data_IF_901625080394
#
_entry.id   IF_901625080394
#
_cell.length_a   1.000
_cell.length_b   1.000
_cell.length_c   1.000
_cell.angle_alpha   90.00
_cell.angle_beta   90.00
_cell.angle_gamma   90.00
#
_symmetry.space_group_name_H-M   'P 1'
#
loop_
_entity.id
_entity.type
_entity.pdbx_description
1 polymer ?
#
# COMPACT_ATOMS: atom_id res chain seq x y z
N UNK A 1 -8.50 0.04 9.85
CA UNK A 1 -7.91 0.73 10.12
C UNK A 1 -5.87 -0.02 10.65
N UNK A 2 -4.90 0.78 9.89
CA UNK A 2 -3.82 0.78 9.96
C UNK A 2 -3.14 1.89 11.05
N UNK A 3 -2.41 1.32 11.74
CA UNK A 3 -1.07 2.71 12.56
C UNK A 3 0.02 2.88 12.16
N UNK A 4 0.80 3.85 11.50
CA UNK A 4 1.90 3.47 11.10
C UNK A 4 2.95 4.96 11.64
N UNK A 5 4.12 4.86 11.93
CA UNK A 5 4.88 5.84 12.33
C UNK A 5 6.14 5.83 11.13
N UNK A 6 5.95 6.71 10.50
CA UNK A 6 6.84 6.70 8.83
C UNK A 6 8.19 7.70 9.33
N UNK A 7 9.35 7.30 9.68
CA UNK A 7 10.69 8.50 9.42
C UNK A 7 11.52 8.04 8.26
N UNK A 8 12.14 9.30 8.44
CA UNK A 8 13.20 9.24 7.40
C UNK A 8 14.51 9.47 7.95
N UNK A 9 14.98 8.78 7.26
CA UNK A 9 16.70 8.88 7.62
C UNK A 9 17.86 8.85 6.50
N UNK A 10 18.92 9.79 7.37
CA UNK A 10 19.55 10.09 6.49
C UNK A 10 20.65 8.66 5.76
N UNK A 11 21.21 8.85 4.67
CA UNK A 11 21.62 7.49 3.94
C UNK A 11 23.09 7.36 4.81
N UNK A 12 23.66 7.90 5.23
CA UNK A 12 24.82 8.16 5.92
C UNK A 12 24.88 7.34 7.51
N UNK A 13 23.36 7.70 8.03
CA UNK A 13 22.75 7.00 9.47
C UNK A 13 22.45 5.90 9.44
N UNK A 14 22.10 5.36 8.24
CA UNK A 14 21.29 4.05 8.17
C UNK A 14 21.77 2.97 8.94
N UNK A 15 23.03 2.96 8.40
CA UNK A 15 23.72 1.68 9.68
C UNK A 15 23.92 1.99 11.06
N UNK A 16 23.94 2.96 11.01
CA UNK A 16 23.50 3.36 13.00
C UNK A 16 22.26 3.20 13.38
N UNK A 17 21.78 3.22 12.12
CA UNK A 17 19.79 2.85 12.66
C UNK A 17 19.67 1.50 13.06
N UNK A 18 19.94 0.95 12.15
CA UNK A 18 20.15 -0.66 11.49
C UNK A 18 20.79 -1.50 13.18
N UNK A 19 22.01 -0.80 13.35
CA UNK A 19 22.32 -1.53 14.74
C UNK A 19 21.99 -0.96 15.98
N UNK A 20 21.04 -0.07 16.08
CA UNK A 20 20.47 0.97 16.87
C UNK A 20 19.96 -0.56 17.95
N UNK A 21 20.46 -0.69 19.71
CA UNK A 21 19.99 -1.60 20.26
C UNK A 21 18.81 -1.82 20.20
N UNK A 22 17.92 -1.55 20.13
CA UNK A 22 15.99 -1.15 20.00
C UNK A 22 15.72 -2.25 18.74
N UNK A 23 16.34 -1.93 17.81
CA UNK A 23 16.11 -2.29 15.96
C UNK A 23 17.15 -4.11 16.46
N UNK A 24 18.30 -3.56 16.94
CA UNK A 24 18.92 -5.03 16.77
C UNK A 24 18.41 -6.63 17.96
N UNK A 25 18.09 -5.72 18.94
CA UNK A 25 16.91 -6.75 19.73
C UNK A 25 15.70 -7.17 19.35
N UNK A 26 14.79 -6.68 18.70
CA UNK A 26 13.92 -6.90 17.75
C UNK A 26 13.71 -8.02 16.29
N UNK A 27 15.49 -7.93 15.67
CA UNK A 27 15.77 -9.31 15.30
C UNK A 27 15.38 -10.25 15.93
N UNK A 28 13.83 -11.33 15.84
CA UNK A 28 13.75 -12.40 15.62
C UNK A 28 14.20 -12.99 14.26
N UNK A 29 15.13 -13.85 14.86
CA UNK A 29 15.59 -14.92 13.34
C UNK A 29 14.98 -15.20 12.42
N UNK A 30 13.72 -15.09 12.64
CA UNK A 30 12.64 -15.52 11.88
C UNK A 30 11.97 -14.29 10.35
N UNK A 31 13.15 -13.24 10.41
CA UNK A 31 12.33 -12.21 9.32
C UNK A 31 13.71 -11.81 8.83
N UNK A 32 13.87 -12.65 7.78
CA UNK A 32 14.94 -12.38 6.57
C UNK A 32 14.25 -10.99 5.84
N UNK A 33 15.43 -10.30 4.90
CA UNK A 33 14.85 -9.10 4.25
C UNK A 33 13.86 -9.64 2.80
N UNK A 34 12.74 -9.14 2.81
CA UNK A 34 12.04 -9.53 1.90
C UNK A 34 12.13 -8.01 0.75
N UNK A 35 11.81 -8.70 -0.79
CA UNK A 35 11.97 -7.44 -1.78
C UNK A 35 10.81 -7.50 -1.79
N UNK A 36 10.12 -6.35 -1.87
CA UNK A 36 8.41 -6.38 -2.07
C UNK A 36 8.20 -4.83 -3.51
N UNK A 37 8.08 -5.63 -4.38
CA UNK A 37 7.83 -5.08 -5.41
C UNK A 37 6.05 -4.19 -5.75
N UNK A 38 5.86 -2.92 -5.83
CA UNK A 38 4.32 -2.52 -5.94
C UNK A 38 4.36 -1.75 -6.28
N UNK A 39 3.17 -2.15 -7.90
CA UNK A 39 2.69 -1.75 -8.77
C UNK A 39 1.34 -1.05 -8.53
N UNK A 40 1.48 0.70 -8.38
CA UNK A 40 0.38 1.41 -8.19
C UNK A 40 -0.40 1.67 -9.60
N UNK A 41 -1.96 1.72 -9.18
CA UNK A 41 -2.73 1.89 -10.39
C UNK A 41 -3.73 2.95 -9.85
N UNK A 42 -4.38 3.72 -11.10
CA UNK A 42 -5.12 4.72 -11.16
C UNK A 42 -5.56 4.80 -12.36
N UNK A 43 -6.90 5.29 -12.89
CA UNK A 43 -7.05 6.05 -14.34
C UNK A 43 -6.43 6.99 -14.49
N UNK A 44 -6.28 7.10 -16.02
CA UNK A 44 -5.47 8.53 -16.80
C UNK A 44 -5.80 9.94 -16.19
N UNK A 45 -6.97 9.75 -15.11
CA UNK A 45 -7.55 11.01 -14.92
C UNK A 45 -7.04 11.18 -13.60
N UNK A 46 -6.63 10.03 -12.61
CA UNK A 46 -6.21 10.01 -11.54
C UNK A 46 -7.23 10.13 -10.60
N UNK A 47 -8.40 9.20 -11.10
CA UNK A 47 -9.43 9.02 -10.16
C UNK A 47 -9.38 8.68 -8.51
N UNK A 48 -8.53 7.47 -8.51
CA UNK A 48 -8.33 7.12 -6.88
C UNK A 48 -7.69 8.30 -6.34
N UNK A 49 -6.49 8.71 -6.62
CA UNK A 49 -5.79 10.14 -6.41
C UNK A 49 -6.77 10.76 -5.96
N UNK A 50 -7.66 11.71 -6.97
CA UNK A 50 -8.82 12.61 -6.40
C UNK A 50 -9.60 12.24 -5.03
N UNK A 51 -10.25 11.05 -5.09
CA UNK A 51 -10.88 10.55 -4.06
C UNK A 51 -10.18 10.19 -2.80
N UNK A 52 -8.73 10.61 -2.83
CA UNK A 52 -8.51 10.68 -1.45
C UNK A 52 -7.73 8.99 -0.97
N UNK A 53 -7.51 7.91 -2.33
CA UNK A 53 -7.23 6.87 -1.90
C UNK A 53 -6.08 6.32 -3.10
N UNK A 54 -5.59 5.27 -2.79
CA UNK A 54 -4.38 4.97 -3.60
C UNK A 54 -4.54 3.17 -3.16
N UNK A 55 -4.51 2.82 -4.72
CA UNK A 55 -4.61 1.15 -5.15
C UNK A 55 -3.41 0.67 -5.16
N UNK A 56 -2.55 -0.40 -5.11
CA UNK A 56 -1.75 -0.95 -5.55
C UNK A 56 -1.80 -2.34 -5.56
N UNK A 57 -1.30 -2.92 -6.41
CA UNK A 57 -0.99 -5.06 -6.26
C UNK A 57 0.93 -5.03 -5.57
N UNK A 58 0.57 -5.77 -4.79
CA UNK A 58 2.26 -5.83 -4.40
C UNK A 58 2.36 -7.49 -4.67
N UNK A 59 3.53 -7.64 -5.18
CA UNK A 59 4.34 -8.74 -5.25
C UNK A 59 5.47 -9.41 -4.08
N UNK A 60 5.23 -10.26 -2.99
CA UNK A 60 6.11 -10.84 -2.89
C UNK A 60 6.67 -12.55 -3.02
N UNK A 61 7.44 -12.23 -4.29
CA UNK A 61 8.09 -14.16 -4.53
C UNK A 61 6.41 -14.06 -5.42
N UNK A 62 5.85 -15.43 -5.14
CA UNK A 62 4.65 -16.08 -6.20
C UNK A 62 3.16 -15.15 -5.49
N UNK A 63 3.58 -14.76 -3.98
CA UNK A 63 2.05 -13.87 -3.71
C UNK A 63 1.46 -12.70 -4.34
N UNK A 64 0.62 -12.82 -4.17
CA UNK A 64 -0.15 -11.07 -4.65
C UNK A 64 -1.28 -10.54 -3.93
N UNK A 65 -1.11 -9.28 -3.28
CA UNK A 65 -1.71 -8.55 -2.16
C UNK A 65 -2.46 -7.41 -3.56
N UNK A 66 -3.53 -7.28 -3.38
CA UNK A 66 -4.01 -5.80 -3.53
C UNK A 66 -4.26 -5.47 -2.48
N UNK A 67 -4.02 -3.53 -1.93
CA UNK A 67 -4.46 -2.87 -0.96
C UNK A 67 -5.23 -1.45 -1.40
N UNK A 68 -6.04 -0.94 -0.75
CA UNK A 68 -6.57 -0.13 -1.06
C UNK A 68 -6.52 0.69 0.22
N UNK A 69 -5.65 2.16 0.04
CA UNK A 69 -5.68 2.81 1.29
C UNK A 69 -6.43 4.04 1.01
N UNK A 70 -7.66 4.37 1.78
CA UNK A 70 -7.86 5.70 2.01
C UNK A 70 -6.82 6.74 2.93
N UNK A 71 -7.09 7.73 2.42
CA UNK A 71 -6.34 8.65 2.80
C UNK A 71 -7.44 9.07 4.68
N UNK A 72 -6.16 8.83 5.79
CA UNK A 72 -6.83 9.55 7.02
C UNK A 72 -5.80 10.63 7.20
N UNK A 73 -5.86 10.60 8.89
CA UNK A 73 -4.95 11.95 9.25
C UNK A 73 -3.80 11.42 9.70
N UNK A 74 -2.86 12.99 8.77
CA UNK A 74 -1.26 12.52 8.91
C UNK A 74 -0.65 13.64 9.89
N UNK A 75 -0.21 13.29 11.10
CA UNK A 75 0.37 14.10 12.13
C UNK A 75 1.47 13.65 12.75
N UNK A 76 2.39 14.42 12.18
CA UNK A 76 3.94 14.48 12.58
C UNK A 76 4.77 12.72 12.21
N UNK A 77 4.39 12.28 10.93
CA UNK A 77 4.61 10.78 10.26
C UNK A 77 3.76 10.27 11.09
N UNK A 78 2.90 10.40 11.78
CA UNK A 78 1.83 8.96 12.14
C UNK A 78 0.84 9.02 11.03
N UNK A 79 0.80 8.05 10.19
CA UNK A 79 -0.23 7.52 9.46
C UNK A 79 -1.41 6.78 10.14
N UNK A 80 -2.68 7.50 10.06
CA UNK A 80 -3.82 6.90 10.79
C UNK A 80 -4.69 6.77 9.76
N UNK A 81 -5.07 5.42 9.34
CA UNK A 81 -5.85 5.33 7.75
C UNK A 81 -6.71 3.79 7.70
N UNK A 82 -7.62 3.76 6.91
CA UNK A 82 -8.46 2.56 7.03
C UNK A 82 -7.30 2.07 5.46
N UNK A 83 -6.87 0.73 5.60
CA UNK A 83 -6.38 0.02 4.58
C UNK A 83 -7.16 -1.36 4.60
N UNK A 84 -7.41 -1.58 3.67
CA UNK A 84 -7.83 -2.57 2.75
C UNK A 84 -6.65 -3.78 2.28
N UNK A 85 -6.51 -4.58 3.02
CA UNK A 85 -5.60 -5.71 1.84
C UNK A 85 -6.19 -7.14 1.95
N UNK A 86 -5.99 -7.37 0.86
CA UNK A 86 -6.71 -9.01 0.03
C UNK A 86 -5.54 -9.22 -1.09
N UNK A 87 -5.84 -10.87 -1.05
CA UNK A 87 -5.11 -11.74 -1.81
C UNK A 87 -5.51 -11.52 -3.35
N UNK A 88 -4.39 -11.42 -4.48
CA UNK A 88 -5.58 -11.81 -5.64
C UNK A 88 -4.59 -13.24 -6.83
N UNK A 89 -5.31 -13.17 -7.69
CA UNK A 89 -4.52 -14.35 -7.99
C UNK A 89 -4.07 -13.49 -9.45
N UNK A 90 -3.57 -12.44 -9.53
CA UNK A 90 -3.47 -11.66 -10.83
C UNK A 90 -2.52 -10.31 -10.29
N UNK A 91 -1.00 -9.67 -11.30
CA UNK A 91 -0.48 -8.74 -11.19
C UNK A 91 -1.70 -7.04 -10.98
N UNK A 92 -2.51 -7.31 -11.59
CA UNK A 92 -3.61 -6.24 -11.86
C UNK A 92 -4.95 -6.53 -10.61
N UNK A 93 -5.22 -5.27 -10.07
CA UNK A 93 -6.55 -5.00 -8.95
C UNK A 93 -7.46 -6.08 -9.39
N UNK A 94 -8.65 -6.68 -8.53
CA UNK A 94 -9.79 -6.97 -8.78
C UNK A 94 -10.43 -6.02 -7.70
N UNK A 95 -11.12 -4.65 -8.47
CA UNK A 95 -12.24 -4.03 -7.43
C UNK A 95 -13.26 -4.18 -6.94
N UNK A 96 -13.83 -5.44 -7.35
CA UNK A 96 -15.15 -6.75 -6.96
C UNK A 96 -14.67 -7.01 -6.08
N UNK A 97 -13.69 -7.30 -5.11
CA UNK A 97 -13.20 -7.51 -3.89
C UNK A 97 -13.48 -6.27 -3.00
N UNK A 98 -13.37 -5.48 -3.34
CA UNK A 98 -13.34 -3.68 -2.49
C UNK A 98 -14.76 -3.33 -2.46
N UNK A 99 -16.00 -3.69 -2.95
CA UNK A 99 -17.08 -3.45 -3.27
C UNK A 99 -17.66 -3.63 -1.60
N UNK A 100 -17.91 -4.63 -1.06
CA UNK A 100 -18.40 -5.22 -0.14
C UNK A 100 -17.55 -4.22 1.64
N UNK A 101 -16.30 -3.71 0.97
CA UNK A 101 -15.47 -3.42 1.86
C UNK A 101 -15.83 -1.60 2.09
N UNK A 102 -16.34 -1.25 1.31
CA UNK A 102 -16.37 0.37 1.33
C UNK A 102 -18.03 0.77 1.00
N UNK A 103 -18.54 1.66 1.55
CA UNK A 103 -19.67 1.99 1.66
C UNK A 103 -19.99 2.82 0.24
N UNK A 104 -20.99 2.43 -0.19
CA UNK A 104 -21.46 2.73 -2.00
C UNK A 104 -21.80 3.96 -1.59
N UNK A 105 -22.39 4.97 -1.32
CA UNK A 105 -22.53 6.11 -0.93
C UNK A 105 -21.38 7.03 -0.67
N UNK A 106 -19.78 6.82 -0.88
CA UNK A 106 -18.71 7.31 -0.61
C UNK A 106 -18.49 7.44 -1.83
N UNK A 107 -17.20 8.86 -2.27
CA UNK A 107 -17.08 9.14 -4.00
C UNK A 107 -15.80 7.79 -4.20
N UNK A 108 -15.14 6.92 -3.37
CA UNK A 108 -14.16 6.16 -3.55
C UNK A 108 -14.97 4.87 -3.85
N UNK A 109 -16.52 4.31 -2.90
CA UNK A 109 -17.37 3.57 -3.33
C UNK A 109 -17.63 3.71 -4.85
N UNK A 110 -18.14 4.47 -5.25
CA UNK A 110 -19.05 4.43 -6.76
C UNK A 110 -17.89 4.46 -7.64
N UNK A 111 -16.56 4.53 -7.52
CA UNK A 111 -15.54 4.33 -8.77
C UNK A 111 -14.93 2.78 -8.44
N UNK A 112 -15.12 2.50 -7.08
CA UNK A 112 -14.90 1.24 -7.42
C UNK A 112 -16.05 0.73 -8.08
N UNK A 113 -16.97 0.79 -7.88
CA UNK A 113 -18.75 0.07 -8.48
C UNK A 113 -18.48 0.68 -10.02
N UNK A 114 -17.59 1.73 -10.69
CA UNK A 114 -17.63 2.39 -11.70
C UNK A 114 -16.85 0.88 -12.88
N UNK A 115 -18.10 0.57 -13.70
CA UNK A 115 -17.29 -0.23 -14.77
C UNK A 115 -16.44 0.33 -15.96
N UNK A 116 -16.98 1.22 -16.08
CA UNK A 116 -16.23 2.51 -16.83
C UNK A 116 -14.50 2.75 -16.25
N UNK A 117 -14.71 2.75 -14.81
CA UNK A 117 -13.01 3.23 -14.70
C UNK A 117 -12.33 2.21 -14.26
N UNK A 118 -12.98 0.86 -14.25
CA UNK A 118 -12.66 -0.50 -14.08
C UNK A 118 -11.31 -0.74 -15.54
N UNK A 119 -12.60 -0.59 -16.21
CA UNK A 119 -11.80 -0.90 -17.59
C UNK A 119 -10.81 -0.23 -17.77
N UNK A 120 -10.82 1.01 -17.06
CA UNK A 120 -9.34 2.31 -18.08
C UNK A 120 -8.28 2.19 -16.84
N UNK A 121 -8.20 1.27 -15.70
CA UNK A 121 -7.14 1.08 -14.75
C UNK A 121 -6.01 0.85 -15.45
N UNK A 122 -4.40 1.23 -14.92
CA UNK A 122 -3.63 1.40 -15.82
C UNK A 122 -2.30 1.45 -14.64
N UNK A 123 -1.28 0.69 -15.02
CA UNK A 123 0.34 1.20 -13.40
C UNK A 123 0.12 2.76 -14.12
N UNK A 124 0.94 2.82 -12.96
CA UNK A 124 0.84 4.80 -12.81
C UNK A 124 2.74 4.49 -12.41
N UNK A 125 3.20 3.99 -11.59
CA UNK A 125 4.08 4.03 -10.97
C UNK A 125 4.74 2.41 -10.34
N UNK A 126 6.07 1.92 -10.44
CA UNK A 126 6.12 0.91 -9.60
C UNK A 126 7.05 1.22 -8.44
N UNK A 127 7.03 0.61 -7.21
CA UNK A 127 8.56 1.01 -6.21
C UNK A 127 8.82 -0.67 -5.77
N UNK A 128 10.36 -0.42 -5.69
CA UNK A 128 10.92 -1.91 -4.86
C UNK A 128 11.90 -1.42 -3.85
N UNK A 129 11.57 -2.53 -3.00
CA UNK A 129 11.67 -1.82 -1.53
C UNK A 129 12.08 -3.06 -1.05
N UNK A 130 13.53 -2.97 -0.69
CA UNK A 130 14.18 -3.77 0.35
C UNK A 130 13.67 -3.93 1.66
N UNK A 131 12.52 -4.41 2.75
CA UNK A 131 12.41 -4.30 3.98
C UNK A 131 12.88 -5.39 4.58
N UNK A 132 12.88 -5.03 5.84
CA UNK A 132 13.77 -5.96 7.32
C UNK A 132 12.29 -5.06 8.27
N UNK A 133 12.45 -6.44 9.21
CA UNK A 133 11.46 -6.26 10.70
C UNK A 133 12.15 -7.14 11.42
#
# INVERSE_FOLDING_TARGET
MERELKLRVPIEDFDKLRRAPLLAQSKSAAHASQLLTSTYFDTPELAFHWCKASLRVRAVGNERHQTLKLEGPVQAGLFDRDEFEMPVDRDTPDLKLLQDQIPADTDCGRLIRDEAAAARLQPVFVTRIKRST
#
